data_IF_981886453219
#
_entry.id   IF_981886453219
#
_cell.length_a   1.000
_cell.length_b   1.000
_cell.length_c   1.000
_cell.angle_alpha   90.00
_cell.angle_beta   90.00
_cell.angle_gamma   90.00
#
_symmetry.space_group_name_H-M   'P 1'
#
loop_
_entity.id
_entity.type
_entity.pdbx_description
1 polymer ?
#
# COMPACT_ATOMS: atom_id res chain seq x y z
N UNK A 1 3.08 -25.40 1.08
CA UNK A 1 3.05 -24.92 2.89
C UNK A 1 4.07 -26.06 3.19
N UNK A 2 5.15 -26.40 3.27
CA UNK A 2 6.20 -27.33 3.60
C UNK A 2 7.68 -26.26 4.26
N UNK A 3 7.05 -26.58 5.43
CA UNK A 3 8.06 -25.71 6.67
C UNK A 3 9.97 -25.63 6.05
N UNK A 4 10.03 -24.96 4.89
CA UNK A 4 11.09 -25.46 4.52
C UNK A 4 12.13 -24.38 5.10
N UNK A 5 13.60 -24.54 5.19
CA UNK A 5 14.72 -23.63 5.73
C UNK A 5 14.69 -22.07 5.15
N UNK A 6 14.08 -21.95 4.21
CA UNK A 6 13.67 -20.81 3.55
C UNK A 6 12.94 -19.70 4.05
N UNK A 7 11.60 -20.77 4.95
CA UNK A 7 10.90 -19.95 5.88
C UNK A 7 11.46 -18.98 7.28
N UNK A 8 12.80 -19.80 7.60
CA UNK A 8 13.46 -19.72 8.90
C UNK A 8 14.21 -19.05 9.35
N UNK A 9 14.94 -18.13 8.21
CA UNK A 9 15.74 -17.08 7.77
C UNK A 9 16.22 -16.20 8.76
N UNK A 10 16.15 -15.36 9.67
CA UNK A 10 15.85 -14.65 10.69
C UNK A 10 16.54 -12.88 10.54
N UNK A 11 16.94 -12.43 9.33
CA UNK A 11 17.66 -11.67 8.73
C UNK A 11 17.26 -10.95 8.13
N UNK A 12 16.71 -9.54 7.76
CA UNK A 12 17.03 -8.76 6.92
C UNK A 12 18.75 -8.45 7.22
N UNK A 13 19.05 -9.39 6.13
CA UNK A 13 20.88 -9.05 6.01
C UNK A 13 20.93 -7.93 5.01
N UNK A 14 21.76 -6.91 6.40
CA UNK A 14 22.45 -5.75 6.32
C UNK A 14 23.72 -5.78 6.95
N UNK A 15 24.54 -6.58 5.43
CA UNK A 15 26.04 -6.22 5.54
C UNK A 15 26.95 -5.13 6.40
N UNK A 16 27.71 -5.20 6.99
CA UNK A 16 28.73 -4.38 7.47
C UNK A 16 29.21 -3.60 6.43
N UNK A 17 29.07 -1.72 6.38
CA UNK A 17 29.54 -1.05 5.37
C UNK A 17 31.38 -1.83 4.94
N UNK A 18 31.54 -2.14 6.14
CA UNK A 18 33.21 -2.65 5.92
C UNK A 18 33.10 -4.12 4.91
N UNK A 19 31.81 -4.83 4.53
CA UNK A 19 31.92 -6.36 4.08
C UNK A 19 31.45 -5.43 2.70
N UNK A 20 30.72 -4.20 2.76
CA UNK A 20 30.04 -4.01 1.59
C UNK A 20 32.06 -3.48 1.06
N UNK A 21 32.88 -2.40 1.58
CA UNK A 21 33.96 -2.31 1.24
C UNK A 21 34.79 -3.11 0.67
N UNK A 22 34.91 -4.29 0.96
CA UNK A 22 35.90 -5.43 1.00
C UNK A 22 35.59 -5.85 -0.40
N UNK A 23 34.14 -6.36 -1.03
CA UNK A 23 33.69 -6.99 -1.91
C UNK A 23 34.04 -6.04 -3.31
N UNK A 24 34.25 -4.41 -3.18
CA UNK A 24 34.29 -3.92 -3.97
C UNK A 24 35.93 -3.22 -4.23
N UNK A 25 36.77 -3.62 -3.35
CA UNK A 25 38.18 -4.22 -3.34
C UNK A 25 39.35 -5.04 -4.69
N UNK A 26 38.50 -5.83 -4.62
CA UNK A 26 38.72 -6.90 -5.89
C UNK A 26 40.18 -8.03 -5.23
N UNK A 27 40.12 -7.93 -4.00
CA UNK A 27 40.80 -9.26 -3.52
C UNK A 27 39.59 -10.31 -3.42
N UNK A 28 40.26 -11.60 -4.25
CA UNK A 28 40.95 -12.00 -5.19
C UNK A 28 40.91 -13.05 -6.42
N UNK A 29 42.04 -12.43 -7.56
CA UNK A 29 42.10 -13.58 -7.86
C UNK A 29 43.50 -14.82 -7.28
N UNK A 30 44.02 -14.44 -5.97
CA UNK A 30 45.00 -15.15 -5.56
C UNK A 30 44.97 -15.65 -3.82
N UNK A 31 43.31 -15.79 -3.93
CA UNK A 31 43.33 -16.53 -2.74
C UNK A 31 42.87 -15.74 -0.96
N UNK A 32 43.07 -14.26 -1.00
CA UNK A 32 43.12 -13.53 0.72
C UNK A 32 41.84 -13.18 0.76
N UNK A 33 40.68 -13.46 1.62
CA UNK A 33 39.61 -13.63 2.28
C UNK A 33 38.50 -13.92 1.43
N UNK A 34 37.62 -14.80 1.75
CA UNK A 34 36.13 -14.92 0.77
C UNK A 34 35.19 -13.80 1.33
N UNK A 35 35.00 -12.71 0.23
CA UNK A 35 33.71 -11.94 0.71
C UNK A 35 32.19 -12.02 1.49
N UNK A 36 31.53 -11.79 2.03
CA UNK A 36 30.62 -12.73 2.11
C UNK A 36 29.51 -12.95 1.44
N UNK A 37 29.73 -12.15 0.27
CA UNK A 37 28.77 -13.07 -1.03
C UNK A 37 29.41 -14.08 -1.39
N UNK A 38 30.99 -14.29 -1.74
CA UNK A 38 31.34 -16.11 -1.65
C UNK A 38 30.69 -17.14 -0.83
N UNK A 39 30.53 -16.42 0.94
CA UNK A 39 30.34 -17.42 1.56
C UNK A 39 28.40 -17.77 1.43
N UNK A 40 28.25 -17.02 0.89
CA UNK A 40 26.60 -16.53 0.62
C UNK A 40 26.52 -17.71 -0.62
N UNK A 41 27.38 -17.47 -1.91
CA UNK A 41 27.29 -18.41 -3.22
C UNK A 41 27.40 -19.82 -2.60
N UNK A 42 28.43 -19.81 -1.88
CA UNK A 42 29.24 -21.48 -0.98
C UNK A 42 27.76 -22.31 -0.18
N UNK A 43 27.05 -21.09 0.16
CA UNK A 43 25.60 -22.01 0.77
C UNK A 43 24.74 -22.16 -0.34
N UNK A 44 24.41 -21.05 -1.46
CA UNK A 44 23.07 -21.58 -2.24
C UNK A 44 23.57 -22.42 -2.75
N UNK A 45 24.95 -22.58 -3.46
CA UNK A 45 25.40 -23.75 -4.22
C UNK A 45 25.74 -25.17 -3.29
N UNK A 46 25.92 -25.40 -2.18
CA UNK A 46 25.94 -26.69 -1.39
C UNK A 46 24.35 -27.05 -1.01
N UNK A 47 24.47 -26.11 -0.12
CA UNK A 47 23.11 -26.12 0.57
C UNK A 47 21.64 -26.23 -0.04
N UNK A 48 21.40 -25.41 -1.28
CA UNK A 48 20.47 -24.97 -2.27
C UNK A 48 20.10 -25.59 -3.38
N UNK A 49 21.55 -25.99 -3.76
CA UNK A 49 21.94 -26.24 -5.09
C UNK A 49 21.15 -25.50 -6.34
N UNK A 50 21.75 -24.09 -6.40
CA UNK A 50 21.06 -23.22 -7.31
C UNK A 50 22.37 -22.11 -7.22
N UNK A 51 22.15 -22.48 -8.55
CA UNK A 51 23.29 -20.95 -9.08
C UNK A 51 22.66 -20.02 -9.09
N UNK A 52 23.53 -18.65 -9.37
CA UNK A 52 22.89 -17.07 -9.69
C UNK A 52 22.70 -17.31 -11.78
N UNK A 53 21.69 -17.14 -11.76
CA UNK A 53 21.75 -16.77 -13.13
C UNK A 53 21.83 -15.36 -13.27
N UNK A 54 20.84 -14.38 -13.06
CA UNK A 54 21.30 -13.14 -13.20
C UNK A 54 21.18 -12.17 -11.67
N UNK A 55 21.44 -11.08 -12.13
CA UNK A 55 21.45 -9.69 -11.30
C UNK A 55 20.95 -8.48 -11.89
N UNK A 56 20.03 -8.62 -11.39
CA UNK A 56 18.93 -7.01 -11.51
C UNK A 56 19.04 -5.85 -10.79
N UNK A 57 19.39 -4.71 -11.25
CA UNK A 57 18.52 -3.44 -10.98
C UNK A 57 17.89 -2.56 -11.09
N UNK A 58 16.77 -2.45 -10.97
CA UNK A 58 15.43 -2.09 -10.72
C UNK A 58 14.47 -0.71 -10.35
N UNK A 59 13.53 -0.47 -11.08
CA UNK A 59 13.31 0.98 -10.30
C UNK A 59 12.10 0.20 -9.17
N UNK A 60 12.20 0.86 -8.12
CA UNK A 60 11.81 0.03 -6.94
C UNK A 60 9.99 0.69 -6.97
N UNK A 61 10.73 1.99 -6.94
CA UNK A 61 9.36 2.98 -6.81
C UNK A 61 8.30 3.09 -7.44
N UNK A 62 6.79 2.92 -7.06
CA UNK A 62 6.09 2.83 -7.97
C UNK A 62 5.55 4.51 -8.20
N UNK A 63 5.46 5.17 -7.67
CA UNK A 63 5.49 6.65 -7.81
C UNK A 63 5.69 7.88 -8.67
N UNK A 64 6.65 6.99 -9.07
CA UNK A 64 7.45 7.54 -11.04
C UNK A 64 9.12 8.14 -10.39
N UNK A 65 9.26 8.30 -8.85
CA UNK A 65 10.72 8.51 -8.57
C UNK A 65 11.24 7.68 -8.29
N UNK A 66 12.68 7.80 -9.21
CA UNK A 66 13.87 7.03 -9.30
C UNK A 66 14.42 6.38 -8.33
N UNK A 67 14.37 4.84 -7.82
CA UNK A 67 14.22 4.72 -6.19
C UNK A 67 15.22 3.00 -6.48
N UNK A 68 16.51 3.39 -6.73
CA UNK A 68 17.34 1.53 -6.77
C UNK A 68 16.54 0.78 -6.29
N UNK A 69 16.75 -0.72 -6.45
CA UNK A 69 16.66 -2.01 -5.99
C UNK A 69 17.50 -3.06 -6.12
N UNK A 70 17.81 -3.68 -5.07
CA UNK A 70 18.71 -5.03 -6.25
C UNK A 70 17.70 -6.41 -6.26
N UNK A 71 18.18 -6.80 -7.16
CA UNK A 71 17.44 -8.49 -7.11
C UNK A 71 18.35 -9.28 -7.65
N UNK A 72 18.60 -10.40 -7.00
CA UNK A 72 19.40 -11.72 -7.65
C UNK A 72 18.49 -12.51 -7.89
N UNK A 73 18.34 -13.42 -9.33
CA UNK A 73 17.83 -14.55 -9.73
C UNK A 73 18.68 -15.76 -9.56
N UNK A 74 18.03 -16.68 -8.46
CA UNK A 74 18.61 -17.66 -8.44
C UNK A 74 17.79 -18.96 -9.26
N UNK A 75 18.56 -19.94 -9.72
CA UNK A 75 18.43 -21.38 -10.79
C UNK A 75 18.78 -22.32 -9.93
N UNK A 76 17.54 -23.13 -9.67
CA UNK A 76 17.88 -24.38 -9.55
C UNK A 76 18.47 -25.41 -10.31
N UNK A 77 19.82 -26.03 -9.80
CA UNK A 77 19.90 -26.76 -11.02
C UNK A 77 19.04 -28.20 -11.39
N UNK A 78 18.04 -28.77 -9.90
CA UNK A 78 17.76 -30.25 -10.41
C UNK A 78 16.29 -29.75 -10.94
N UNK A 79 15.52 -28.96 -11.31
CA UNK A 79 14.23 -28.67 -11.65
C UNK A 79 14.26 -27.10 -12.57
N UNK A 80 14.99 -26.48 -13.06
CA UNK A 80 15.13 -25.07 -12.90
C UNK A 80 14.09 -23.94 -12.75
N UNK A 81 13.87 -24.22 -11.56
CA UNK A 81 12.79 -23.69 -10.16
C UNK A 81 13.72 -22.09 -10.19
N UNK A 82 13.49 -21.28 -10.50
CA UNK A 82 13.86 -19.75 -10.25
C UNK A 82 13.23 -18.95 -9.33
N UNK A 83 14.17 -18.73 -8.66
CA UNK A 83 13.69 -17.99 -7.51
C UNK A 83 14.51 -16.33 -7.15
N UNK A 84 13.45 -15.18 -7.37
CA UNK A 84 14.17 -13.79 -6.92
C UNK A 84 14.31 -13.42 -5.63
N UNK A 85 15.62 -12.93 -5.14
CA UNK A 85 15.90 -12.84 -4.08
C UNK A 85 16.07 -11.56 -3.83
N UNK A 86 15.43 -10.39 -2.93
CA UNK A 86 15.37 -8.92 -3.38
C UNK A 86 16.20 -8.59 -2.15
N UNK A 87 16.75 -7.55 -2.70
CA UNK A 87 18.08 -7.02 -1.66
C UNK A 87 18.68 -5.34 -2.44
N UNK A 88 19.56 -4.95 -1.16
CA UNK A 88 19.72 -3.27 -1.74
C UNK A 88 20.68 -3.50 -3.09
N UNK A 89 20.61 -2.48 -3.88
CA UNK A 89 21.51 -2.26 -4.93
C UNK A 89 22.93 -3.18 -5.09
N UNK A 90 23.41 -2.12 -3.85
CA UNK A 90 24.96 -2.51 -3.80
C UNK A 90 25.37 -4.15 -3.03
N UNK A 91 24.41 -4.81 -2.73
CA UNK A 91 24.20 -6.03 -2.87
C UNK A 91 24.33 -6.87 -3.47
N UNK A 92 23.20 -6.38 -4.63
CA UNK A 92 23.30 -7.46 -5.96
C UNK A 92 24.83 -7.00 -6.56
N UNK A 93 25.24 -5.72 -6.51
CA UNK A 93 26.43 -5.69 -7.38
C UNK A 93 27.23 -6.33 -6.38
N UNK A 94 27.72 -6.42 -5.34
CA UNK A 94 28.28 -7.56 -4.60
C UNK A 94 28.04 -8.92 -4.59
N UNK A 95 27.14 -9.80 -5.44
CA UNK A 95 27.47 -10.79 -5.96
C UNK A 95 27.31 -10.93 -7.28
N UNK A 96 27.03 -10.09 -7.96
CA UNK A 96 27.47 -9.84 -9.46
C UNK A 96 29.15 -10.42 -9.38
N UNK A 97 29.69 -9.10 -8.72
CA UNK A 97 30.96 -9.15 -8.85
C UNK A 97 31.92 -10.63 -8.10
N UNK A 98 31.06 -11.41 -7.23
CA UNK A 98 31.73 -12.53 -6.38
C UNK A 98 31.62 -13.53 -8.06
N UNK A 99 30.82 -13.60 -8.51
CA UNK A 99 30.56 -14.28 -9.20
C UNK A 99 30.70 -14.25 -10.78
N UNK A 100 31.54 -12.66 -11.10
CA UNK A 100 32.23 -12.45 -12.41
C UNK A 100 31.15 -12.67 -13.14
N UNK A 101 29.32 -12.07 -12.72
CA UNK A 101 28.80 -12.37 -13.83
C UNK A 101 28.02 -10.89 -14.46
N UNK A 102 27.66 -10.64 -15.14
CA UNK A 102 26.59 -9.11 -15.64
C UNK A 102 26.13 -8.74 -14.73
N UNK A 103 25.35 -7.68 -14.56
CA UNK A 103 24.24 -7.07 -14.19
C UNK A 103 23.36 -6.13 -15.32
N UNK A 104 22.62 -7.23 -14.91
CA UNK A 104 20.98 -6.51 -15.96
C UNK A 104 20.64 -5.28 -15.00
N UNK A 105 20.13 -4.11 -16.40
CA UNK A 105 20.02 -2.79 -16.13
C UNK A 105 18.57 -2.60 -16.38
N UNK A 106 17.18 -2.26 -15.21
CA UNK A 106 16.06 -2.04 -16.19
C UNK A 106 16.26 -0.87 -17.32
N UNK A 107 15.53 -0.83 -18.17
CA UNK A 107 15.61 0.20 -19.13
C UNK A 107 15.49 1.66 -18.92
N UNK A 108 13.81 1.64 -17.68
CA UNK A 108 13.85 3.00 -17.16
C UNK A 108 15.21 3.60 -16.75
N UNK A 109 15.78 2.63 -15.56
CA UNK A 109 16.73 3.05 -14.75
C UNK A 109 17.50 3.78 -15.59
N UNK A 110 17.87 2.48 -16.54
CA UNK A 110 19.17 3.43 -17.67
C UNK A 110 18.63 4.55 -18.40
N UNK A 111 17.58 4.64 -18.74
CA UNK A 111 17.41 6.09 -19.52
C UNK A 111 17.46 7.09 -18.28
N UNK A 112 17.12 6.61 -17.51
CA UNK A 112 16.92 8.01 -16.32
C UNK A 112 18.27 8.18 -15.56
N UNK A 113 18.86 7.42 -15.42
CA UNK A 113 20.61 7.68 -14.79
C UNK A 113 21.30 7.36 -15.64
N UNK A 114 21.44 7.04 -16.86
CA UNK A 114 22.65 6.71 -17.44
C UNK A 114 23.36 8.46 -17.47
N UNK A 115 24.82 8.44 -17.80
CA UNK A 115 25.65 9.62 -17.67
C UNK A 115 26.61 9.53 -18.68
N UNK A 116 26.56 10.64 -19.86
CA UNK A 116 27.46 10.43 -21.36
C UNK A 116 28.86 10.31 -20.68
N UNK A 117 29.48 9.20 -20.45
CA UNK A 117 30.97 9.06 -20.27
C UNK A 117 31.92 10.05 -21.41
N UNK A 118 32.02 10.90 -20.46
CA UNK A 118 33.95 12.10 -21.62
C UNK A 118 34.96 11.11 -21.51
N UNK A 119 35.35 10.72 -22.48
CA UNK A 119 36.81 10.27 -22.89
C UNK A 119 38.01 11.21 -23.49
N UNK A 120 38.77 11.57 -22.55
CA UNK A 120 39.57 12.06 -22.68
C UNK A 120 41.56 12.07 -22.66
N UNK A 121 42.01 11.79 -23.80
CA UNK A 121 43.91 10.95 -23.63
C UNK A 121 44.92 12.25 -23.30
N UNK A 122 45.37 11.71 -21.74
CA UNK A 122 46.29 12.51 -21.07
C UNK A 122 47.49 11.61 -20.55
N UNK A 123 48.35 12.56 -21.36
CA UNK A 123 49.40 11.43 -21.27
C UNK A 123 49.67 10.11 -21.61
N UNK A 124 49.36 9.95 -22.56
CA UNK A 124 48.92 8.54 -23.05
C UNK A 124 48.55 7.65 -22.05
N UNK A 125 47.33 7.82 -21.20
CA UNK A 125 46.15 7.10 -20.38
C UNK A 125 44.87 7.86 -20.99
N UNK A 126 44.09 6.72 -21.00
CA UNK A 126 42.32 6.96 -21.39
C UNK A 126 42.13 7.78 -19.99
N UNK A 127 41.65 8.80 -19.65
CA UNK A 127 40.72 9.27 -18.43
C UNK A 127 39.40 9.07 -19.01
N UNK A 128 38.75 8.64 -17.92
CA UNK A 128 36.97 8.69 -18.23
C UNK A 128 36.43 9.51 -17.10
N UNK A 129 35.93 10.69 -17.91
CA UNK A 129 35.06 12.00 -16.66
C UNK A 129 33.64 11.66 -17.01
N UNK A 130 33.57 11.14 -15.71
CA UNK A 130 31.51 10.96 -15.69
C UNK A 130 31.23 12.43 -14.92
N UNK A 131 30.93 13.31 -15.68
CA UNK A 131 30.31 14.42 -15.05
C UNK A 131 28.83 14.01 -14.09
N UNK A 132 29.04 14.17 -12.59
CA UNK A 132 27.85 13.97 -11.77
C UNK A 132 26.48 14.52 -12.12
N UNK A 133 25.99 14.04 -12.08
CA UNK A 133 24.19 14.83 -11.72
C UNK A 133 24.37 15.41 -11.09
N UNK A 134 23.95 16.60 -10.90
CA UNK A 134 23.91 17.46 -9.81
C UNK A 134 22.83 17.26 -8.89
N UNK A 135 23.68 16.20 -7.79
CA UNK A 135 23.17 15.97 -6.68
C UNK A 135 22.92 17.00 -5.49
N UNK A 136 21.63 17.02 -5.43
CA UNK A 136 21.70 17.59 -3.73
C UNK A 136 21.61 17.23 -3.16
N UNK A 137 22.72 17.84 -1.99
CA UNK A 137 22.89 17.36 -0.11
C UNK A 137 23.13 15.97 -0.24
N UNK A 138 24.49 15.45 0.41
CA UNK A 138 24.55 14.50 0.92
C UNK A 138 23.80 14.69 2.37
N UNK A 139 23.32 14.63 2.54
CA UNK A 139 22.68 14.15 3.60
C UNK A 139 22.47 11.99 4.15
N UNK A 140 22.56 11.42 5.16
CA UNK A 140 22.70 10.06 5.13
C UNK A 140 21.72 9.28 4.38
N UNK A 141 21.69 8.32 3.85
CA UNK A 141 20.47 7.74 3.04
C UNK A 141 18.95 7.79 3.75
N UNK A 142 19.45 7.16 4.71
CA UNK A 142 17.99 6.91 5.56
C UNK A 142 17.73 8.10 6.15
N UNK A 143 18.43 9.07 6.72
CA UNK A 143 17.67 10.33 6.82
C UNK A 143 16.64 10.79 5.68
N UNK A 144 17.46 11.18 4.68
CA UNK A 144 16.81 11.63 3.21
C UNK A 144 15.37 10.81 2.81
N UNK A 145 15.79 9.50 2.88
CA UNK A 145 14.53 8.71 2.75
C UNK A 145 13.52 8.69 3.81
N UNK A 146 13.62 9.23 5.04
CA UNK A 146 12.65 9.24 5.88
C UNK A 146 11.75 10.86 5.87
N UNK A 147 12.82 11.59 5.39
CA UNK A 147 12.58 13.04 5.36
C UNK A 147 11.37 12.95 4.01
N UNK A 148 12.00 12.62 3.15
CA UNK A 148 10.75 12.21 2.03
C UNK A 148 10.17 11.59 2.13
N UNK A 149 9.92 10.73 2.69
CA UNK A 149 8.41 10.27 3.11
C UNK A 149 7.82 11.05 3.83
N UNK A 150 8.19 11.61 4.39
CA UNK A 150 7.06 12.77 5.51
C UNK A 150 6.91 13.68 4.60
N UNK A 151 7.92 14.14 3.21
CA UNK A 151 7.37 15.26 2.42
C UNK A 151 6.08 14.79 1.54
N UNK A 152 6.60 13.35 1.20
CA UNK A 152 5.55 12.59 0.17
C UNK A 152 4.22 12.41 1.15
N UNK A 153 4.07 12.41 2.38
CA UNK A 153 2.99 11.92 3.28
C UNK A 153 2.24 13.22 2.99
N UNK A 154 2.94 14.43 3.11
CA UNK A 154 2.05 15.83 3.26
C UNK A 154 2.13 16.28 2.02
N UNK A 155 2.27 15.92 0.93
CA UNK A 155 1.82 15.89 -0.60
C UNK A 155 0.93 15.36 -1.23
N UNK A 156 0.87 14.27 -0.64
CA UNK A 156 -0.07 13.00 -1.38
C UNK A 156 -1.50 12.96 -0.19
N UNK A 157 -1.87 13.52 0.71
CA UNK A 157 -2.45 14.11 1.80
C UNK A 157 -3.20 15.54 1.03
N UNK A 158 -2.74 16.27 -0.03
CA UNK A 158 -2.80 17.59 -0.77
C UNK A 158 -3.79 16.77 -2.01
N UNK A 159 -3.47 15.55 -2.65
CA UNK A 159 -4.42 15.60 -4.01
C UNK A 159 -5.76 14.83 -3.29
N UNK A 160 -6.00 14.79 -2.75
CA UNK A 160 -7.07 14.87 -2.11
C UNK A 160 -7.98 13.07 -2.33
N UNK A 161 -6.46 12.21 -2.11
CA UNK A 161 -7.39 10.62 -2.17
C UNK A 161 -7.71 10.12 -0.69
N UNK A 162 -8.74 9.16 -0.67
CA UNK A 162 -9.39 9.29 0.47
C UNK A 162 -8.35 7.72 1.51
N UNK A 163 -8.71 8.56 2.36
CA UNK A 163 -7.74 6.82 3.04
C UNK A 163 -8.64 5.64 2.89
N UNK A 164 -7.96 4.61 3.23
CA UNK A 164 -8.68 2.96 3.18
C UNK A 164 -9.59 3.06 4.21
N UNK A 165 -9.84 3.29 5.75
CA UNK A 165 -11.14 3.33 6.62
C UNK A 165 -12.23 4.38 6.09
N UNK A 166 -11.69 5.45 5.43
CA UNK A 166 -13.18 6.82 4.25
C UNK A 166 -13.73 5.72 3.27
N UNK A 167 -13.37 5.08 2.55
CA UNK A 167 -13.83 4.16 1.59
C UNK A 167 -15.60 3.65 2.45
N UNK A 168 -16.46 3.94 2.16
CA UNK A 168 -17.86 3.41 2.63
C UNK A 168 -18.38 2.21 1.84
N UNK A 169 -18.28 2.08 0.48
CA UNK A 169 -18.57 1.14 -0.20
C UNK A 169 -17.60 0.20 -1.12
N UNK A 170 -17.98 -0.92 -1.57
CA UNK A 170 -16.99 -1.98 -2.49
C UNK A 170 -16.68 -1.42 -3.34
N UNK A 171 -17.66 -0.69 -3.83
CA UNK A 171 -17.46 0.26 -5.98
C UNK A 171 -16.55 1.15 -5.34
N UNK A 172 -16.55 2.12 -4.66
CA UNK A 172 -15.31 2.97 -4.38
C UNK A 172 -14.09 2.59 -4.41
N UNK A 173 -13.66 1.31 -3.31
CA UNK A 173 -12.39 0.57 -3.45
C UNK A 173 -12.26 0.22 -4.89
N UNK A 174 -12.75 -0.79 -5.76
CA UNK A 174 -12.79 -0.43 -7.25
C UNK A 174 -12.56 0.28 -8.22
N UNK A 175 -13.35 1.27 -7.97
CA UNK A 175 -12.90 2.58 -8.63
C UNK A 175 -11.53 3.06 -8.75
N UNK A 176 -10.63 2.98 -7.40
CA UNK A 176 -9.49 3.40 -7.60
C UNK A 176 -8.62 2.76 -8.42
N UNK A 177 -7.64 3.58 -9.18
CA UNK A 177 -7.13 3.40 -9.71
C UNK A 177 -5.32 2.69 -8.82
N UNK A 178 -4.81 2.19 -9.72
CA UNK A 178 -3.47 1.49 -8.89
C UNK A 178 -2.87 2.57 -8.05
N UNK A 179 -2.66 3.66 -8.98
CA UNK A 179 -2.26 4.77 -8.30
C UNK A 179 -2.60 5.38 -7.23
N UNK A 180 -3.65 5.36 -7.54
CA UNK A 180 -4.61 5.87 -5.79
C UNK A 180 -4.66 5.09 -4.86
N UNK A 181 -4.64 3.59 -4.85
CA UNK A 181 -4.62 2.66 -4.26
C UNK A 181 -3.22 3.08 -3.69
N UNK A 182 -2.24 3.37 -4.15
CA UNK A 182 -0.44 3.05 -3.80
C UNK A 182 -1.06 4.10 -2.82
N UNK A 183 -1.18 5.56 -3.47
CA UNK A 183 -1.21 6.89 -2.58
C UNK A 183 -2.03 6.70 -1.54
N UNK A 184 -3.35 6.02 -1.68
CA UNK A 184 -4.08 5.62 -0.08
C UNK A 184 -3.22 5.10 1.02
N UNK A 185 -2.77 3.98 0.72
CA UNK A 185 -1.56 2.99 1.33
C UNK A 185 -0.95 4.04 2.36
N UNK A 186 0.12 4.88 1.29
CA UNK A 186 1.32 5.57 1.87
C UNK A 186 0.47 6.82 2.25
N UNK A 187 -0.51 7.42 2.34
CA UNK A 187 -1.36 8.41 3.35
C UNK A 187 -1.60 7.58 4.57
N UNK A 188 -2.45 6.34 4.71
CA UNK A 188 -2.52 5.13 5.76
C UNK A 188 -0.76 5.27 6.51
N UNK A 189 -0.18 5.42 6.17
CA UNK A 189 1.26 5.26 6.79
C UNK A 189 2.05 3.60 6.34
N UNK A 190 1.52 2.63 5.51
CA UNK A 190 1.54 1.47 4.78
C UNK A 190 2.67 1.27 3.62
N UNK A 191 3.40 0.71 4.05
CA UNK A 191 4.85 0.52 2.80
C UNK A 191 4.01 -0.21 1.40
N UNK A 192 4.28 0.39 0.83
CA UNK A 192 4.44 -0.28 -0.49
C UNK A 192 5.21 -1.52 -1.20
N UNK A 193 4.44 -1.88 -2.01
CA UNK A 193 5.33 -3.67 -2.06
C UNK A 193 6.19 -2.88 -3.57
N UNK A 194 7.16 -3.40 -4.06
CA UNK A 194 8.05 -3.47 -5.39
C UNK A 194 6.98 -3.18 -6.26
N UNK A 195 7.36 -1.82 -7.43
CA UNK A 195 6.92 -2.07 -8.57
C UNK A 195 6.43 -3.02 -9.12
N UNK A 196 7.39 -3.82 -9.58
CA UNK A 196 6.75 -5.12 -9.97
C UNK A 196 5.48 -5.87 -9.60
N UNK A 197 5.44 -6.15 -8.86
CA UNK A 197 4.49 -6.47 -7.65
C UNK A 197 3.49 -6.29 -7.05
N UNK A 198 3.23 -4.74 -7.11
CA UNK A 198 1.98 -3.63 -7.24
C UNK A 198 1.11 -4.41 -8.47
N UNK A 199 0.32 -5.10 -8.43
CA UNK A 199 -1.58 -5.29 -9.40
C UNK A 199 -2.25 -5.22 -8.16
N UNK A 200 -2.73 -4.70 -8.82
CA UNK A 200 -4.51 -4.27 -7.93
C UNK A 200 -4.94 -5.17 -7.30
N UNK A 201 -4.79 -6.45 -7.10
CA UNK A 201 -5.14 -7.18 -6.49
C UNK A 201 -3.90 -7.28 -4.90
N UNK A 202 -3.02 -7.16 -5.49
CA UNK A 202 -1.65 -7.03 -4.07
C UNK A 202 -2.27 -6.05 -3.41
N UNK A 203 -2.31 -4.40 -3.76
CA UNK A 203 -2.84 -3.66 -2.85
C UNK A 203 -4.00 -3.34 -2.78
N UNK A 204 -5.30 -4.10 -3.04
CA UNK A 204 -6.54 -4.35 -2.29
C UNK A 204 -6.11 -5.23 -1.27
N UNK A 205 -5.63 -6.32 -1.11
CA UNK A 205 -5.32 -7.07 -0.25
C UNK A 205 -4.08 -6.28 0.67
N UNK A 206 -3.29 -5.53 0.61
CA UNK A 206 -2.82 -4.77 1.47
C UNK A 206 -3.65 -3.78 2.39
N UNK A 207 -4.72 -2.70 1.29
CA UNK A 207 -5.73 -2.10 1.89
C UNK A 207 -6.86 -2.41 2.64
N UNK A 208 -7.13 -4.22 2.50
CA UNK A 208 -8.14 -5.29 3.30
C UNK A 208 -7.94 -4.83 4.55
N UNK A 209 -6.91 -4.72 5.48
CA UNK A 209 -7.03 -4.74 6.83
C UNK A 209 -7.53 -3.11 7.34
N UNK A 210 -7.31 -2.36 6.88
CA UNK A 210 -6.91 -0.99 6.65
C UNK A 210 -8.49 -0.82 6.37
N UNK A 211 -9.16 -1.10 5.73
CA UNK A 211 -10.94 -1.00 5.32
C UNK A 211 -11.68 -0.84 6.61
N UNK A 212 -12.73 0.04 6.21
CA UNK A 212 -13.79 -0.10 7.16
C UNK A 212 -14.74 -1.59 7.10
N UNK A 213 -14.98 -1.64 8.31
CA UNK A 213 -15.53 -3.35 8.47
C UNK A 213 -16.57 -3.63 7.69
N UNK A 214 -17.25 -3.12 6.94
CA UNK A 214 -18.24 -3.47 5.76
C UNK A 214 -17.94 -3.71 4.28
N UNK A 215 -16.98 -2.45 4.14
CA UNK A 215 -16.15 -2.92 2.96
C UNK A 215 -15.25 -4.31 2.91
N UNK A 216 -14.51 -4.26 3.94
CA UNK A 216 -13.51 -5.61 3.91
C UNK A 216 -14.20 -7.09 4.20
N UNK A 217 -15.85 -6.55 4.77
CA UNK A 217 -16.32 -7.97 4.49
C UNK A 217 -17.08 -7.98 2.95
N UNK A 218 -17.56 -7.02 2.98
CA UNK A 218 -17.82 -7.19 1.42
C UNK A 218 -16.94 -7.75 0.25
N UNK A 219 -15.65 -7.45 0.49
CA UNK A 219 -14.33 -7.76 -0.16
C UNK A 219 -14.25 -9.32 0.28
N UNK A 220 -14.39 -9.57 1.26
CA UNK A 220 -13.96 -10.79 1.85
C UNK A 220 -15.43 -11.66 1.07
N UNK A 221 -16.47 -11.55 0.85
CA UNK A 221 -17.62 -12.18 0.55
C UNK A 221 -17.34 -12.51 -1.08
N UNK A 222 -16.87 -11.25 -1.89
CA UNK A 222 -16.75 -11.59 -3.36
C UNK A 222 -15.58 -12.15 -3.82
N UNK A 223 -14.71 -12.11 -2.44
CA UNK A 223 -13.44 -13.72 -2.53
C UNK A 223 -13.41 -15.00 -2.48
N UNK A 224 -14.50 -14.90 -1.61
CA UNK A 224 -15.39 -16.56 -1.13
C UNK A 224 -16.26 -16.62 -2.47
N UNK A 225 -17.13 -15.54 -3.16
CA UNK A 225 -17.85 -16.46 -4.58
C UNK A 225 -17.12 -16.34 -5.31
N UNK A 226 -16.04 -15.66 -5.73
CA UNK A 226 -14.48 -16.25 -6.56
C UNK A 226 -14.40 -17.85 -6.77
N UNK A 227 -13.90 -17.82 -5.21
CA UNK A 227 -12.86 -18.99 -4.57
C UNK A 227 -14.02 -20.07 -5.30
N UNK A 228 -15.26 -19.72 -4.72
CA UNK A 228 -16.27 -21.31 -4.63
C UNK A 228 -16.48 -21.42 -3.20
N UNK A 229 -15.82 -20.71 -2.07
CA UNK A 229 -16.52 -21.29 -0.90
C UNK A 229 -17.37 -20.55 -0.76
N UNK A 230 -18.62 -21.52 -0.51
CA UNK A 230 -19.87 -20.95 -0.23
C UNK A 230 -20.08 -21.23 1.41
N UNK A 231 -19.55 -21.91 1.89
CA UNK A 231 -18.91 -22.29 3.75
C UNK A 231 -18.88 -20.49 3.98
N UNK A 232 -17.38 -20.43 3.60
CA UNK A 232 -17.35 -18.82 4.07
C UNK A 232 -18.33 -17.68 3.39
N UNK A 233 -18.81 -17.94 2.28
CA UNK A 233 -19.78 -16.52 2.27
C UNK A 233 -20.99 -16.94 2.95
N UNK A 234 -21.77 -17.86 3.58
CA UNK A 234 -22.40 -18.17 3.88
C UNK A 234 -22.75 -18.04 5.79
N UNK A 235 -21.27 -18.26 6.31
CA UNK A 235 -21.08 -17.80 7.80
C UNK A 235 -20.96 -16.26 7.87
N UNK A 236 -20.12 -15.37 6.31
CA UNK A 236 -20.27 -13.66 6.03
C UNK A 236 -21.34 -13.57 5.99
N UNK A 237 -22.41 -14.27 5.65
CA UNK A 237 -24.20 -13.64 5.33
C UNK A 237 -24.99 -13.71 6.93
N UNK A 238 -24.68 -14.62 7.86
CA UNK A 238 -24.94 -14.56 8.72
C UNK A 238 -24.71 -14.16 10.28
N UNK A 239 -23.07 -13.14 9.71
CA UNK A 239 -22.83 -12.79 11.33
C UNK A 239 -22.86 -11.23 10.71
N UNK A 240 -23.67 -10.48 10.11
CA UNK A 240 -23.56 -9.03 9.83
C UNK A 240 -24.06 -8.23 11.14
N UNK A 241 -22.69 -7.36 11.09
CA UNK A 241 -23.03 -6.18 12.27
C UNK A 241 -24.06 -5.43 12.37
N UNK A 242 -24.46 -5.02 13.27
CA UNK A 242 -25.40 -3.81 13.46
C UNK A 242 -25.42 -2.64 12.96
N UNK A 243 -24.03 -2.48 12.60
CA UNK A 243 -23.85 -1.32 11.72
C UNK A 243 -24.01 -1.76 10.04
N UNK A 244 -23.60 -2.86 9.67
CA UNK A 244 -24.10 -4.11 8.31
C UNK A 244 -25.72 -3.48 7.97
N UNK A 245 -25.99 -3.88 9.06
CA UNK A 245 -27.66 -4.20 9.45
C UNK A 245 -28.13 -2.85 9.24
N UNK A 246 -27.83 -1.31 9.69
CA UNK A 246 -28.45 -0.15 9.34
C UNK A 246 -27.69 0.13 7.98
N UNK A 247 -27.03 -0.09 7.58
CA UNK A 247 -26.29 -0.26 5.51
C UNK A 247 -27.22 -0.29 5.20
N UNK A 248 -27.39 -1.78 4.93
CA UNK A 248 -28.32 -2.34 4.09
C UNK A 248 -30.18 -1.88 4.26
N UNK A 249 -30.28 -1.81 5.27
CA UNK A 249 -32.04 -1.10 5.62
C UNK A 249 -31.51 0.89 4.67
N UNK A 250 -30.06 1.47 5.07
CA UNK A 250 -30.41 2.55 4.46
C UNK A 250 -30.43 2.33 2.66
N UNK A 251 -29.38 1.50 2.02
CA UNK A 251 -29.51 1.44 1.01
C UNK A 251 -30.61 0.55 0.00
N UNK A 252 -31.42 0.21 0.93
CA UNK A 252 -32.90 -0.22 0.33
C UNK A 252 -33.90 0.65 0.76
N UNK A 253 -33.75 1.44 1.71
CA UNK A 253 -34.91 3.03 1.71
C UNK A 253 -34.35 3.66 0.60
N UNK A 254 -33.25 3.62 0.55
CA UNK A 254 -32.91 4.99 -0.96
C UNK A 254 -33.39 4.17 -2.02
N UNK A 255 -32.93 3.24 -2.34
CA UNK A 255 -33.06 2.13 -3.63
C UNK A 255 -35.20 2.01 -3.81
N UNK A 256 -35.56 2.38 -2.61
CA UNK A 256 -37.31 2.50 -2.82
C UNK A 256 -38.07 3.73 -2.48
N UNK A 257 -37.02 4.93 -2.66
CA UNK A 257 -37.30 6.38 -2.63
C UNK A 257 -37.76 6.91 -1.21
N UNK A 258 -37.69 5.81 -0.46
CA UNK A 258 -37.97 6.34 1.40
C UNK A 258 -37.17 7.14 1.55
N UNK A 259 -37.03 8.28 1.24
CA UNK A 259 -35.59 9.06 1.48
C UNK A 259 -35.89 9.67 3.23
N UNK A 260 -37.66 9.87 3.48
CA UNK A 260 -37.72 10.42 5.30
C UNK A 260 -36.63 9.36 5.87
N UNK A 261 -37.32 7.78 5.57
CA UNK A 261 -36.37 6.66 6.57
C UNK A 261 -35.09 6.27 5.99
N UNK A 262 -34.62 6.98 4.90
CA UNK A 262 -33.25 7.02 4.70
C UNK A 262 -32.41 8.10 5.71
N UNK A 263 -32.64 8.95 5.26
CA UNK A 263 -32.27 10.15 6.57
C UNK A 263 -32.33 10.19 7.97
N UNK A 264 -33.58 8.62 8.25
CA UNK A 264 -33.47 8.74 9.77
C UNK A 264 -32.23 7.17 10.26
N UNK A 265 -32.22 6.47 9.11
CA UNK A 265 -30.98 5.73 8.84
C UNK A 265 -29.65 5.80 8.73
N UNK A 266 -29.53 6.88 8.47
CA UNK A 266 -28.37 7.79 8.08
C UNK A 266 -27.49 8.65 9.00
N UNK A 267 -28.86 8.88 9.88
CA UNK A 267 -28.39 9.45 11.01
C UNK A 267 -28.17 8.46 12.23
N UNK A 268 -29.05 7.57 12.37
CA UNK A 268 -28.48 6.63 12.94
C UNK A 268 -27.30 5.48 13.16
N UNK A 269 -26.64 5.23 11.81
CA UNK A 269 -25.54 5.00 11.59
C UNK A 269 -24.32 5.63 11.43
N UNK A 270 -25.17 7.22 10.86
CA UNK A 270 -23.42 7.92 11.56
C UNK A 270 -23.55 8.43 12.86
N UNK A 271 -24.48 8.30 13.67
CA UNK A 271 -24.47 7.91 15.54
C UNK A 271 -23.55 6.48 15.90
N UNK A 272 -23.88 5.62 15.28
CA UNK A 272 -23.18 4.37 15.33
C UNK A 272 -21.43 4.12 14.95
N UNK A 273 -21.05 4.99 13.84
CA UNK A 273 -19.96 5.37 13.19
C UNK A 273 -19.34 5.74 14.81
N UNK A 274 -19.85 7.27 14.80
CA UNK A 274 -18.77 8.12 15.72
C UNK A 274 -18.72 7.41 17.27
N UNK A 275 -19.57 6.16 17.68
CA UNK A 275 -19.32 5.81 18.51
C UNK A 275 -17.85 4.79 19.03
N UNK A 276 -18.24 4.49 17.66
CA UNK A 276 -16.52 3.27 17.38
C UNK A 276 -15.39 3.92 17.87
N UNK A 277 -14.29 3.93 18.19
CA UNK A 277 -13.04 3.84 18.60
C UNK A 277 -12.47 3.36 17.50
N UNK A 278 -12.55 2.28 16.99
CA UNK A 278 -12.07 1.84 15.35
C UNK A 278 -12.84 1.24 14.80
N UNK A 279 -12.55 2.11 13.09
CA UNK A 279 -13.94 1.10 12.59
C UNK A 279 -13.68 -0.08 11.52
N UNK A 280 -12.26 -0.37 11.65
CA UNK A 280 -11.62 -0.97 11.11
C UNK A 280 -11.92 -2.40 12.02
N UNK A 281 -12.76 -2.21 13.21
CA UNK A 281 -12.47 -3.82 13.80
C UNK A 281 -14.13 -4.60 14.04
N UNK A 282 -13.98 -5.63 13.38
CA UNK A 282 -14.59 -7.00 13.62
C UNK A 282 -15.64 -6.73 15.07
N UNK A 283 -17.43 -6.24 15.06
CA UNK A 283 -17.93 -6.21 16.15
C UNK A 283 -17.89 -7.18 17.08
N UNK A 284 -17.38 -7.05 18.19
CA UNK A 284 -17.31 -8.57 19.44
C UNK A 284 -16.07 -8.76 19.42
N UNK A 285 -14.93 -8.29 18.42
CA UNK A 285 -13.52 -8.69 18.23
C UNK A 285 -12.53 -7.22 19.30
N UNK A 286 -13.49 -6.65 19.50
CA UNK A 286 -12.40 -5.74 20.47
C UNK A 286 -12.99 -5.15 21.34
N UNK A 287 -12.52 -4.60 22.46
CA UNK A 287 -12.85 -4.10 23.52
C UNK A 287 -13.82 -2.57 23.19
N UNK A 288 -14.98 -3.01 23.25
CA UNK A 288 -16.10 -2.14 24.21
C UNK A 288 -16.09 -0.79 24.79
N UNK A 289 -15.34 -1.43 25.54
CA UNK A 289 -14.81 0.19 26.94
C UNK A 289 -14.06 0.96 26.20
N UNK A 290 -13.53 0.95 24.91
CA UNK A 290 -12.90 2.10 24.38
C UNK A 290 -13.86 2.91 23.56
N UNK A 291 -15.03 2.35 23.10
CA UNK A 291 -15.99 3.30 22.51
C UNK A 291 -17.00 4.85 23.31
N UNK A 292 -16.88 5.38 22.83
CA UNK A 292 -17.75 6.94 23.37
C UNK A 292 -18.42 5.75 24.31
N UNK A 293 -19.10 5.78 25.67
CA UNK A 293 -20.03 6.31 26.14
C UNK A 293 -21.25 5.78 25.52
N UNK A 294 -22.00 4.82 25.99
CA UNK A 294 -23.42 4.60 25.42
C UNK A 294 -24.59 6.13 25.92
N UNK A 295 -24.05 6.88 27.01
CA UNK A 295 -25.02 8.08 26.96
C UNK A 295 -24.57 9.19 26.70
N UNK A 296 -23.15 9.50 26.30
CA UNK A 296 -22.90 10.59 24.95
C UNK A 296 -23.22 10.43 23.35
N UNK A 297 -23.27 9.16 22.96
CA UNK A 297 -23.77 8.80 22.33
C UNK A 297 -25.17 8.77 21.88
N UNK A 298 -25.74 8.68 22.47
CA UNK A 298 -27.68 9.11 22.82
C UNK A 298 -27.72 10.55 22.71
N UNK A 299 -26.94 11.38 23.87
CA UNK A 299 -26.95 12.73 23.44
C UNK A 299 -26.77 13.63 22.23
N UNK A 300 -25.40 12.88 21.67
CA UNK A 300 -25.66 13.04 20.22
C UNK A 300 -26.35 12.59 19.23
N UNK A 301 -26.99 11.90 18.99
CA UNK A 301 -28.40 11.84 18.34
C UNK A 301 -29.15 12.18 18.37
N UNK A 302 -29.87 13.01 19.97
CA UNK A 302 -31.32 13.72 20.38
C UNK A 302 -30.45 15.16 19.61
N UNK A 303 -29.46 15.63 19.89
CA UNK A 303 -29.34 16.75 18.81
C UNK A 303 -29.13 16.79 17.53
N UNK A 304 -28.59 15.92 16.98
CA UNK A 304 -28.65 15.68 15.51
C UNK A 304 -30.40 15.22 15.05
N UNK A 305 -30.83 14.35 15.90
CA UNK A 305 -32.29 14.78 15.46
C UNK A 305 -33.20 15.74 15.42
N UNK A 306 -32.94 16.55 16.78
CA UNK A 306 -33.47 18.12 17.24
C UNK A 306 -32.89 19.16 15.68
N UNK A 307 -32.01 18.76 14.94
CA UNK A 307 -31.36 19.43 13.97
C UNK A 307 -32.17 19.28 12.78
N UNK A 308 -32.47 17.80 12.43
CA UNK A 308 -33.30 17.19 11.41
C UNK A 308 -34.43 17.47 11.40
N UNK A 309 -35.51 17.49 12.65
CA UNK A 309 -36.70 18.15 13.11
C UNK A 309 -36.50 20.00 12.49
N UNK A 310 -36.15 20.47 13.05
CA UNK A 310 -35.65 22.17 12.44
C UNK A 310 -35.65 22.55 11.01
N UNK A 311 -34.63 21.37 10.35
CA UNK A 311 -34.90 21.56 9.04
C UNK A 311 -35.75 21.19 8.21
N UNK A 312 -36.56 20.20 8.45
CA UNK A 312 -38.26 19.67 8.24
C UNK A 312 -38.94 20.63 8.40
N UNK A 313 -38.87 21.41 9.27
CA UNK A 313 -39.69 22.39 9.51
C UNK A 313 -39.32 24.13 8.49
N UNK A 314 -37.91 24.15 8.56
CA UNK A 314 -37.73 25.49 7.47
C UNK A 314 -38.26 24.89 6.20
N UNK A 315 -38.09 23.68 6.00
CA UNK A 315 -38.82 22.58 4.13
C UNK A 315 -40.14 23.75 4.45
N UNK A 316 -41.13 23.12 5.48
CA UNK A 316 -42.55 23.31 5.31
C UNK A 316 -42.56 24.70 5.41
N UNK A 317 -42.11 25.50 5.92
CA UNK A 317 -42.17 27.07 6.14
C UNK A 317 -41.94 27.59 4.70
N UNK A 318 -40.67 26.91 3.77
CA UNK A 318 -40.72 27.67 2.27
C UNK A 318 -41.71 27.03 1.59
N UNK A 319 -42.33 25.93 1.54
CA UNK A 319 -43.08 25.45 0.98
C UNK A 319 -44.45 26.13 0.91
N UNK A 320 -44.84 26.50 2.05
CA UNK A 320 -45.96 27.07 2.58
C UNK A 320 -45.68 28.66 1.82
N UNK A 321 -44.57 29.00 2.02
CA UNK A 321 -44.53 30.73 1.82
C UNK A 321 -44.26 30.78 0.00
N UNK A 322 -43.84 29.73 -0.66
CA UNK A 322 -43.68 29.01 -2.18
C UNK A 322 -45.43 29.69 -2.28
N UNK A 323 -46.24 28.11 -1.94
CA UNK A 323 -47.42 28.24 -2.21
C UNK A 323 -48.16 29.62 -1.67
N UNK A 324 -48.17 30.25 -0.86
CA UNK A 324 -49.15 31.67 -0.86
C UNK A 324 -48.56 32.16 -1.77
N UNK A 325 -47.60 32.36 -2.11
CA UNK A 325 -46.81 33.53 -2.93
C UNK A 325 -47.80 32.79 -4.18
N UNK A 326 -47.64 31.65 -4.77
CA UNK A 326 -48.01 31.00 -6.12
C UNK A 326 -49.57 31.62 -6.25
N UNK A 327 -50.85 31.40 -4.87
CA UNK A 327 -51.57 31.48 -4.72
C UNK A 327 -52.48 32.75 -4.91
N UNK A 328 -51.13 33.99 -4.37
CA UNK A 328 -51.04 35.54 -5.03
C UNK A 328 -50.94 35.77 -6.03
N UNK A 329 -50.14 35.40 -7.12
CA UNK A 329 -49.79 35.19 -8.80
C UNK A 329 -51.48 35.07 -9.25
N UNK A 330 -51.98 33.82 -8.81
CA UNK A 330 -53.04 33.33 -9.85
C UNK A 330 -54.39 33.96 -9.74
N UNK A 331 -54.46 35.22 -8.50
CA UNK A 331 -55.39 36.21 -8.40
C UNK A 331 -55.31 37.57 -8.72
N UNK A 332 -53.89 37.43 -9.74
CA UNK A 332 -53.69 38.61 -10.44
C UNK A 332 -54.07 38.58 -12.14
#
# INVERSE_FOLDING_TARGET
RDDGLFDKLPWEWAPSPQAKRDAFSGRGADGSQPSAYHLLLDIARRECLAEVAHVVIENTDMLGDLVLGGAVLFERAKDAETTLCECAPDEALGVAMACGGGVLVEKEVWEQARLPPQYNMQRGRMRIEVNPLVSGQGGGAEAVAAAREAEQRTEVSGRGVPLPWELTTLEELTRLSVEDKALSILAAGGRLPRARLASDEALTTLMAPLLDEDVRRQLMMREALVDGDMASLASLQGAISTRGQLLEALRLAVAEERYAEAAELSLELSTQTARRMDITQDEGSYDRYLDQDDWYARQLAEERRRELERDRQRLREREEEQARARAKSDKK
#
